data_IF_021053451774
#
_entry.id   IF_021053451774
#
_cell.length_a   1.000
_cell.length_b   1.000
_cell.length_c   1.000
_cell.angle_alpha   90.00
_cell.angle_beta   90.00
_cell.angle_gamma   90.00
#
_symmetry.space_group_name_H-M   'P 1'
#
loop_
_entity.id
_entity.type
_entity.pdbx_description
1 polymer ?
#
# COMPACT_ATOMS: atom_id res chain seq x y z
N UNK A 1 15.55 0.70 -0.79
CA UNK A 1 14.68 1.00 -0.62
C UNK A 1 14.52 0.28 0.97
N UNK A 2 13.94 1.18 1.62
CA UNK A 2 14.03 0.63 2.91
C UNK A 2 13.38 1.86 3.97
N UNK A 3 14.43 2.19 4.44
CA UNK A 3 15.19 3.36 5.47
C UNK A 3 14.94 4.58 4.98
N UNK A 4 14.19 5.27 5.57
CA UNK A 4 14.43 6.75 5.16
C UNK A 4 14.19 7.04 3.74
N UNK A 5 12.36 6.76 3.32
CA UNK A 5 12.49 6.86 1.96
C UNK A 5 12.08 8.58 1.37
N UNK A 6 12.32 8.85 0.49
CA UNK A 6 12.16 9.99 -0.21
C UNK A 6 10.36 10.47 -0.83
N UNK A 7 10.21 9.21 -0.30
CA UNK A 7 8.08 9.40 -0.77
C UNK A 7 7.77 10.35 0.11
N UNK A 8 7.27 11.55 -0.11
CA UNK A 8 7.00 12.25 0.49
C UNK A 8 5.72 12.30 1.69
N UNK A 9 4.84 11.98 1.37
CA UNK A 9 3.52 11.34 1.92
C UNK A 9 3.53 10.17 2.90
N UNK A 10 4.70 9.61 3.30
CA UNK A 10 5.53 8.92 3.95
C UNK A 10 6.18 9.49 5.01
N UNK A 11 6.15 10.55 4.88
CA UNK A 11 7.04 11.24 6.29
C UNK A 11 5.97 12.26 7.37
N UNK A 12 5.88 11.91 8.40
CA UNK A 12 5.42 12.72 9.78
C UNK A 12 6.40 13.66 10.50
N UNK A 13 5.85 15.00 9.61
CA UNK A 13 6.62 16.51 9.93
C UNK A 13 7.99 15.49 9.25
N UNK A 14 8.68 16.13 10.49
CA UNK A 14 10.19 15.69 10.46
C UNK A 14 11.32 14.72 10.61
N UNK A 15 9.73 13.76 10.52
CA UNK A 15 10.24 12.13 10.49
C UNK A 15 10.24 11.51 9.41
N UNK A 16 11.08 11.27 8.63
CA UNK A 16 10.68 10.60 7.23
C UNK A 16 9.96 9.28 7.86
N UNK A 17 9.95 8.98 6.52
CA UNK A 17 8.91 7.51 6.31
C UNK A 17 9.34 6.23 5.76
N UNK A 18 9.44 4.79 5.97
CA UNK A 18 9.87 4.03 5.50
C UNK A 18 8.92 3.45 4.44
N UNK A 19 9.46 2.25 3.78
CA UNK A 19 9.10 1.63 2.31
C UNK A 19 9.56 -0.16 2.62
N UNK A 20 8.64 -0.65 3.49
CA UNK A 20 8.83 -2.43 3.21
C UNK A 20 7.90 -3.32 2.26
N UNK A 21 8.34 -4.21 1.86
CA UNK A 21 8.33 -5.18 0.84
C UNK A 21 7.52 -6.69 1.17
N UNK A 22 6.97 -6.99 1.08
CA UNK A 22 6.73 -8.56 1.44
C UNK A 22 7.70 -9.03 0.59
N UNK A 23 7.24 -9.05 -0.72
CA UNK A 23 8.02 -9.50 -2.10
C UNK A 23 8.20 -8.52 -3.00
N UNK A 24 9.16 -8.81 -4.00
CA UNK A 24 9.12 -7.82 -5.67
C UNK A 24 8.08 -9.00 -6.22
N UNK A 25 7.40 -7.86 -7.14
CA UNK A 25 6.59 -8.31 -8.72
C UNK A 25 5.25 -8.70 -8.19
N UNK A 26 4.32 -7.72 -9.25
CA UNK A 26 3.16 -7.88 -8.99
C UNK A 26 2.04 -8.44 -10.42
N UNK A 27 1.23 -8.70 -10.62
CA UNK A 27 0.24 -8.46 -11.92
C UNK A 27 -0.49 -7.09 -12.47
N UNK A 28 -0.51 -6.65 -13.20
CA UNK A 28 -1.03 -5.61 -13.28
C UNK A 28 -2.34 -6.18 -13.82
N UNK A 29 -2.95 -4.39 -13.02
CA UNK A 29 -5.06 -4.65 -12.63
C UNK A 29 -5.68 -3.36 -13.58
N UNK A 30 -4.76 -2.67 -14.02
CA UNK A 30 -5.39 -1.48 -14.66
C UNK A 30 -4.34 -0.11 -14.95
N UNK A 31 -4.87 0.93 -15.79
CA UNK A 31 -4.37 1.66 -16.03
C UNK A 31 -2.89 2.08 -15.80
N UNK A 32 -2.94 2.42 -14.04
CA UNK A 32 -2.26 3.01 -13.41
C UNK A 32 -1.22 1.81 -13.44
N UNK A 33 -1.35 0.79 -13.81
CA UNK A 33 -0.44 -0.45 -13.92
C UNK A 33 0.74 -0.70 -15.16
N UNK A 34 0.20 0.19 -15.95
CA UNK A 34 0.99 0.29 -17.94
C UNK A 34 2.15 0.42 -17.81
N UNK A 35 2.54 2.08 -16.74
CA UNK A 35 3.88 2.41 -16.55
C UNK A 35 4.63 2.52 -15.14
N UNK A 36 4.37 0.96 -14.70
CA UNK A 36 5.09 0.85 -13.28
C UNK A 36 5.94 0.86 -13.06
N UNK A 37 6.30 1.87 -11.80
CA UNK A 37 7.96 2.27 -11.94
C UNK A 37 8.53 1.37 -10.83
N UNK A 38 7.85 0.16 -10.73
CA UNK A 38 8.24 -0.80 -9.77
C UNK A 38 8.78 -1.88 -10.31
N UNK A 39 7.70 -2.35 -11.83
CA UNK A 39 8.63 -2.97 -13.00
C UNK A 39 9.82 -2.30 -13.50
N UNK A 40 9.59 -1.52 -13.91
CA UNK A 40 11.27 -0.34 -14.61
C UNK A 40 11.96 -0.39 -13.88
N UNK A 41 11.99 -0.38 -11.92
CA UNK A 41 13.14 -0.31 -11.57
C UNK A 41 13.70 -1.87 -11.79
N UNK A 42 12.73 -2.90 -11.27
CA UNK A 42 12.73 -4.52 -11.21
C UNK A 42 13.64 -4.87 -12.39
N UNK A 43 13.27 -4.42 -13.61
CA UNK A 43 13.87 -5.08 -14.54
C UNK A 43 15.16 -4.29 -15.43
N UNK A 44 15.78 -2.93 -14.77
CA UNK A 44 16.73 -2.98 -14.57
C UNK A 44 17.54 -2.96 -13.50
N UNK A 45 17.49 -3.85 -12.52
CA UNK A 45 17.82 -4.70 -11.45
C UNK A 45 18.01 -6.11 -12.49
N UNK A 46 17.56 -6.35 -13.16
CA UNK A 46 17.60 -7.91 -13.94
C UNK A 46 16.79 -8.92 -13.29
N UNK A 47 15.74 -8.18 -12.96
CA UNK A 47 14.47 -9.29 -12.59
C UNK A 47 13.22 -9.25 -13.56
N UNK A 48 12.78 -10.36 -13.83
CA UNK A 48 11.49 -9.99 -15.06
C UNK A 48 10.56 -10.82 -13.72
N UNK A 49 9.28 -9.52 -13.09
CA UNK A 49 8.97 -10.51 -12.05
C UNK A 49 7.36 -10.17 -11.89
N UNK A 50 6.96 -9.58 -13.10
CA UNK A 50 5.62 -8.86 -13.32
C UNK A 50 4.71 -9.43 -14.21
N UNK A 51 3.68 -9.87 -13.95
CA UNK A 51 2.51 -10.64 -14.91
C UNK A 51 1.59 -11.95 -14.34
N UNK A 52 1.24 -12.28 -15.27
CA UNK A 52 0.28 -13.22 -14.26
C UNK A 52 0.49 -14.21 -14.10
N UNK A 53 0.86 -15.34 -13.09
CA UNK A 53 1.18 -16.29 -12.43
C UNK A 53 2.87 -16.35 -12.84
N UNK A 54 3.39 -15.08 -12.66
CA UNK A 54 4.82 -14.75 -12.77
C UNK A 54 5.62 -15.00 -11.63
N UNK A 55 6.85 -15.53 -11.00
CA UNK A 55 7.53 -15.42 -10.23
C UNK A 55 7.69 -13.98 -9.07
N UNK A 56 7.37 -13.91 -8.25
CA UNK A 56 7.43 -13.23 -6.91
C UNK A 56 8.57 -13.50 -5.82
N UNK A 57 9.36 -12.40 -6.33
CA UNK A 57 11.15 -12.90 -5.34
C UNK A 57 10.46 -12.09 -3.64
N UNK A 58 11.05 -13.26 -3.11
CA UNK A 58 11.14 -13.03 -1.34
C UNK A 58 12.17 -12.86 -0.86
N UNK A 59 12.29 -12.27 0.08
CA UNK A 59 12.89 -11.12 0.60
C UNK A 59 14.03 -11.63 1.45
N UNK A 60 15.19 -11.24 2.11
CA UNK A 60 16.39 -11.92 2.76
C UNK A 60 15.44 -11.86 4.56
N UNK A 61 16.28 -12.74 5.44
CA UNK A 61 15.59 -12.20 6.91
C UNK A 61 16.31 -11.36 7.24
N UNK A 62 17.52 -10.38 6.86
CA UNK A 62 17.48 -9.53 7.67
C UNK A 62 17.27 -8.08 6.86
N UNK A 63 16.02 -8.17 5.74
CA UNK A 63 15.43 -7.39 5.40
C UNK A 63 13.99 -7.45 6.39
N UNK A 64 13.25 -8.64 6.74
CA UNK A 64 12.36 -9.08 8.05
C UNK A 64 12.31 -8.18 9.13
N UNK A 65 13.57 -8.45 9.29
CA UNK A 65 14.47 -7.60 11.05
C UNK A 65 14.17 -6.16 10.99
N UNK A 66 14.04 -5.41 10.00
CA UNK A 66 13.93 -4.09 9.45
C UNK A 66 13.24 -3.05 10.17
N UNK A 67 11.69 -3.63 10.32
CA UNK A 67 10.46 -2.74 11.04
C UNK A 67 10.82 -3.09 12.57
N UNK A 68 11.53 -4.33 13.17
CA UNK A 68 11.59 -3.80 14.45
C UNK A 68 12.50 -2.98 14.72
N UNK A 69 13.78 -2.75 14.66
CA UNK A 69 13.99 -1.62 14.46
C UNK A 69 14.07 -0.43 14.10
N UNK A 70 13.13 -0.19 13.40
CA UNK A 70 12.43 1.03 13.13
C UNK A 70 11.55 1.75 14.14
N UNK A 71 10.74 0.45 14.85
CA UNK A 71 9.77 0.18 15.61
C UNK A 71 10.24 1.12 17.15
N UNK A 72 11.53 0.50 17.73
CA UNK A 72 12.11 0.70 18.24
C UNK A 72 13.26 2.52 18.45
N UNK A 73 13.00 3.14 17.28
CA UNK A 73 13.99 4.09 17.26
C UNK A 73 12.45 4.91 16.98
N UNK A 74 11.34 4.92 16.63
CA UNK A 74 10.10 5.54 16.84
C UNK A 74 9.85 5.48 18.18
N UNK A 75 9.57 4.58 18.64
CA UNK A 75 9.69 4.49 20.12
C UNK A 75 10.38 5.27 20.84
N UNK A 76 11.88 5.26 20.79
CA UNK A 76 12.55 6.20 21.28
C UNK A 76 11.99 8.19 20.32
N UNK A 77 12.45 7.89 19.84
CA UNK A 77 11.75 9.26 19.13
C UNK A 77 10.43 9.95 20.18
N UNK A 78 9.63 8.70 20.57
CA UNK A 78 8.07 9.21 21.46
C UNK A 78 7.54 9.83 19.61
N UNK A 79 7.82 9.36 18.71
CA UNK A 79 6.52 9.69 17.87
C UNK A 79 6.88 8.53 16.46
N UNK A 80 5.66 8.15 15.96
CA UNK A 80 4.69 7.23 15.46
C UNK A 80 5.94 7.94 13.75
N UNK A 81 6.31 6.42 13.19
CA UNK A 81 6.69 6.44 11.75
C UNK A 81 5.97 5.90 10.97
N UNK A 82 5.96 6.38 9.57
CA UNK A 82 4.80 6.10 8.60
C UNK A 82 5.75 4.50 7.52
N UNK A 83 5.30 3.68 7.67
CA UNK A 83 5.73 2.47 6.64
C UNK A 83 4.70 2.42 5.46
N UNK A 84 4.73 2.74 4.24
CA UNK A 84 4.52 2.60 3.03
C UNK A 84 4.69 0.30 2.82
N UNK A 85 3.86 -0.06 2.66
CA UNK A 85 3.74 -1.63 2.60
C UNK A 85 2.74 -1.83 1.35
N UNK A 86 3.38 -2.22 -0.09
CA UNK A 86 4.37 -2.31 -0.44
C UNK A 86 4.46 -1.49 -1.89
N UNK A 87 5.95 -0.97 -2.08
CA UNK A 87 6.16 0.05 -3.13
C UNK A 87 6.14 -1.56 -4.21
N UNK A 88 6.75 -2.15 -4.33
CA UNK A 88 7.32 -3.14 -5.39
C UNK A 88 6.41 -4.49 -5.60
N UNK A 89 5.12 -4.56 -4.72
CA UNK A 89 3.70 -5.50 -4.78
C UNK A 89 2.69 -5.11 -4.62
N UNK A 90 1.59 -5.80 -4.29
CA UNK A 90 0.52 -5.68 -4.18
C UNK A 90 0.78 -6.90 -2.64
N UNK A 91 -0.13 -6.08 -1.60
CA UNK A 91 0.08 -7.07 -0.37
C UNK A 91 -1.34 -7.81 -0.71
N UNK A 92 -2.28 -7.67 -0.75
CA UNK A 92 -3.46 -7.95 -1.09
C UNK A 92 -3.84 -8.58 -2.64
N UNK A 93 -2.28 -9.28 -3.57
CA UNK A 93 -2.51 -9.55 -4.51
C UNK A 93 -2.68 -10.94 -4.07
N UNK A 94 -3.82 -12.21 -4.82
CA UNK A 94 -3.75 -12.97 -4.67
C UNK A 94 -2.82 -14.21 -5.56
N UNK A 95 -1.75 -14.63 -4.75
CA UNK A 95 -0.87 -15.07 -5.71
C UNK A 95 -0.17 -16.36 -4.18
N UNK A 96 0.37 -17.18 -4.19
CA UNK A 96 0.89 -18.18 -3.55
C UNK A 96 1.98 -17.94 -2.59
N UNK A 97 3.06 -17.05 -3.45
CA UNK A 97 4.27 -16.22 -2.21
C UNK A 97 3.43 -15.44 -1.71
N UNK A 98 3.09 -14.31 -1.93
CA UNK A 98 2.51 -13.20 -1.75
C UNK A 98 1.40 -13.54 -0.10
N UNK A 99 0.84 -14.87 -0.51
CA UNK A 99 -0.24 -15.27 0.54
C UNK A 99 0.82 -15.92 1.90
N UNK A 100 1.37 -16.41 1.77
CA UNK A 100 2.50 -16.99 2.12
C UNK A 100 3.37 -15.68 3.37
N UNK A 101 4.27 -14.56 2.39
CA UNK A 101 4.85 -13.45 2.86
C UNK A 101 3.59 -12.89 3.67
N UNK A 102 2.43 -12.66 3.34
CA UNK A 102 1.70 -11.30 4.17
C UNK A 102 1.01 -12.06 5.44
N UNK A 103 1.16 -13.81 5.38
CA UNK A 103 0.86 -14.07 6.56
C UNK A 103 2.14 -13.76 7.83
N UNK A 104 3.35 -14.24 7.26
CA UNK A 104 4.49 -13.34 8.25
C UNK A 104 4.09 -12.42 8.75
N UNK A 105 4.25 -11.07 7.41
CA UNK A 105 3.43 -9.62 7.73
C UNK A 105 2.85 -9.47 8.91
N UNK A 106 1.48 -9.89 9.05
CA UNK A 106 0.45 -9.42 10.49
C UNK A 106 1.27 -9.32 11.54
N UNK A 107 1.79 -10.67 12.09
CA UNK A 107 2.65 -10.86 13.43
C UNK A 107 3.68 -9.30 13.56
N UNK A 108 4.15 -8.86 12.52
CA UNK A 108 5.53 -8.11 12.94
C UNK A 108 4.72 -6.60 13.08
N UNK A 109 3.35 -6.15 12.04
CA UNK A 109 2.24 -5.49 12.20
C UNK A 109 2.32 -5.21 13.91
N UNK A 110 1.36 -6.39 14.13
CA UNK A 110 0.96 -6.38 15.37
C UNK A 110 1.80 -5.89 16.38
N UNK A 111 3.58 -6.20 16.37
CA UNK A 111 4.58 -6.69 17.10
C UNK A 111 5.29 -4.89 17.22
N UNK A 112 4.74 -4.21 16.12
CA UNK A 112 5.33 -2.77 15.92
C UNK A 112 4.85 -1.60 16.30
N UNK A 113 3.84 -1.37 17.30
CA UNK A 113 2.63 -0.13 17.43
C UNK A 113 3.57 1.15 17.35
N UNK A 114 4.63 1.08 17.35
CA UNK A 114 5.16 2.79 16.90
C UNK A 114 5.42 3.21 15.61
N UNK A 115 5.10 1.83 14.62
CA UNK A 115 4.65 2.19 13.16
C UNK A 115 3.35 2.28 12.42
N UNK A 116 3.19 3.31 11.73
CA UNK A 116 1.98 3.90 11.08
C UNK A 116 2.38 2.71 9.72
N UNK A 117 1.16 2.00 9.72
CA UNK A 117 1.29 0.63 8.41
C UNK A 117 0.51 1.04 7.00
N UNK A 118 1.12 2.05 5.87
CA UNK A 118 0.56 2.04 4.87
C UNK A 118 0.12 1.05 4.03
N UNK A 119 -0.62 0.35 4.37
CA UNK A 119 -1.61 -0.73 3.32
C UNK A 119 -2.18 -0.49 1.89
N UNK A 120 -1.12 0.42 0.86
CA UNK A 120 -1.86 0.57 -0.18
C UNK A 120 -1.91 -0.20 -1.20
N UNK A 121 -3.84 -0.95 -1.76
CA UNK A 121 -3.73 -1.31 -2.47
C UNK A 121 -4.41 -1.37 -4.15
N UNK A 122 -4.41 -1.72 -4.86
CA UNK A 122 -5.14 -2.32 -6.17
C UNK A 122 -6.31 -2.97 -6.33
N UNK A 123 -6.37 -3.65 -4.85
CA UNK A 123 -7.67 -4.63 -5.10
C UNK A 123 -8.47 -4.77 -3.93
N UNK A 124 -8.35 -3.70 -3.44
CA UNK A 124 -9.27 -3.20 -2.04
C UNK A 124 -10.49 -4.45 -1.73
N UNK A 125 -11.14 -4.91 -2.90
CA UNK A 125 -12.00 -6.69 -2.43
C UNK A 125 -11.12 -7.60 -2.23
N UNK A 126 -10.09 -8.07 -2.26
CA UNK A 126 -9.05 -8.87 -1.18
C UNK A 126 -9.34 -8.84 0.40
N UNK A 127 -9.28 -7.00 0.77
CA UNK A 127 -8.77 -6.75 1.73
C UNK A 127 -9.19 -7.45 2.92
N UNK A 128 -10.60 -7.86 3.05
CA UNK A 128 -11.43 -8.17 3.89
C UNK A 128 -11.09 -9.95 4.19
N UNK A 129 -11.02 -10.39 2.45
CA UNK A 129 -10.99 -11.98 2.79
C UNK A 129 -9.17 -12.44 3.45
N UNK A 130 -8.36 -11.63 3.16
CA UNK A 130 -6.81 -11.48 3.27
C UNK A 130 -6.11 -10.81 4.71
N UNK A 131 -6.58 -10.14 5.76
CA UNK A 131 -6.38 -9.74 6.91
C UNK A 131 -6.42 -10.95 8.31
N UNK A 132 -6.01 -10.66 9.16
CA UNK A 132 -6.53 -11.61 10.62
C UNK A 132 -7.84 -11.56 10.72
N UNK A 133 -8.63 -12.44 11.08
CA UNK A 133 -10.18 -12.14 11.25
C UNK A 133 -10.10 -11.42 12.44
N UNK A 134 -9.66 -11.29 13.62
CA UNK A 134 -10.03 -10.56 14.61
C UNK A 134 -9.19 -8.93 14.35
N UNK A 135 -8.83 -8.51 13.10
CA UNK A 135 -9.00 -6.81 12.91
C UNK A 135 -10.35 -6.41 11.95
N UNK A 136 -11.21 -7.83 11.60
CA UNK A 136 -12.30 -7.41 11.12
C UNK A 136 -13.08 -7.48 12.59
N UNK A 137 -12.91 -7.40 13.80
CA UNK A 137 -13.71 -7.25 14.64
C UNK A 137 -13.17 -6.07 15.71
N UNK A 138 -11.89 -5.94 15.56
CA UNK A 138 -11.45 -4.49 15.80
C UNK A 138 -9.91 -4.41 14.94
N UNK A 139 -9.88 -3.06 14.30
CA UNK A 139 -9.05 -2.58 13.30
C UNK A 139 -8.08 -2.17 14.25
N UNK A 140 -6.72 -2.72 13.86
CA UNK A 140 -5.64 -2.34 14.78
C UNK A 140 -5.27 -0.51 14.47
N UNK A 141 -5.35 0.11 15.20
CA UNK A 141 -5.11 1.61 15.21
C UNK A 141 -3.35 2.24 14.35
N UNK A 142 -2.82 1.39 14.32
CA UNK A 142 -1.71 1.73 13.51
C UNK A 142 -1.45 0.95 12.32
N UNK A 143 -2.72 0.69 11.45
CA UNK A 143 -2.85 0.06 10.14
C UNK A 143 -3.88 0.95 9.41
N UNK A 144 -3.60 1.74 8.64
CA UNK A 144 -4.36 2.31 7.63
C UNK A 144 -4.44 1.98 6.12
N UNK A 145 -5.76 1.19 5.91
CA UNK A 145 -5.51 0.54 4.73
C UNK A 145 -5.66 1.45 3.11
N UNK A 146 -5.48 1.64 1.80
CA UNK A 146 -5.81 1.86 0.64
C UNK A 146 -5.92 1.78 -0.20
N UNK A 147 -6.55 2.08 -1.04
CA UNK A 147 -6.24 2.41 -1.88
C UNK A 147 -5.86 3.19 -3.53
N UNK A 148 -5.18 2.59 -4.71
CA UNK A 148 -5.33 3.40 -5.59
C UNK A 148 -6.21 3.94 -6.56
N UNK A 149 -6.53 5.62 -6.70
CA UNK A 149 -7.37 5.82 -8.13
C UNK A 149 -6.68 6.82 -9.26
N UNK A 150 -6.95 6.20 -10.31
CA UNK A 150 -6.36 6.99 -11.42
C UNK A 150 -7.28 7.60 -12.36
N UNK A 151 -8.68 7.84 -12.11
CA UNK A 151 -9.23 8.13 -12.44
C UNK A 151 -10.53 8.09 -12.34
N UNK A 152 -11.84 8.58 -12.28
CA UNK A 152 -13.48 8.29 -11.98
C UNK A 152 -13.63 7.11 -12.12
N UNK A 153 -13.62 6.93 -12.62
CA UNK A 153 -14.23 4.81 -13.12
C UNK A 153 -13.19 4.30 -11.89
N UNK A 154 -11.92 4.29 -11.87
CA UNK A 154 -11.27 3.09 -10.98
C UNK A 154 -11.55 3.60 -9.60
N UNK A 155 -12.04 4.76 -9.54
CA UNK A 155 -12.25 5.22 -8.09
C UNK A 155 -13.79 5.27 -7.83
N UNK A 156 -14.67 5.10 -8.44
CA UNK A 156 -15.98 4.23 -8.08
C UNK A 156 -15.98 2.88 -7.75
N UNK A 157 -15.37 2.22 -8.54
CA UNK A 157 -15.16 0.36 -8.22
C UNK A 157 -14.49 0.75 -7.49
N UNK A 158 -13.26 0.94 -7.06
CA UNK A 158 -12.18 0.60 -5.71
C UNK A 158 -13.23 1.03 -4.40
N UNK A 159 -13.67 2.50 -4.61
CA UNK A 159 -14.21 2.62 -3.21
C UNK A 159 -15.67 2.07 -2.88
N UNK A 160 -16.76 1.50 -4.11
CA UNK A 160 -17.66 0.44 -3.82
C UNK A 160 -17.38 -0.51 -2.92
N UNK A 161 -15.97 -1.16 -3.51
CA UNK A 161 -15.47 -2.24 -3.25
C UNK A 161 -14.98 -2.31 -1.15
N UNK A 162 -14.29 -0.63 -1.06
CA UNK A 162 -13.89 -0.67 -0.09
C UNK A 162 -15.33 -0.14 1.24
N UNK A 163 -15.76 0.82 0.61
CA UNK A 163 -16.80 0.58 1.07
C UNK A 163 -17.71 -0.27 1.77
N UNK A 164 -18.11 -1.49 0.80
CA UNK A 164 -18.82 -2.51 1.52
C UNK A 164 -18.66 -3.00 2.66
N UNK A 165 -17.34 -2.85 3.17
CA UNK A 165 -17.47 -3.32 4.24
C UNK A 165 -18.00 -2.23 5.79
N UNK A 166 -18.23 -0.86 4.90
CA UNK A 166 -19.06 -0.48 6.13
C UNK A 166 -20.63 -0.83 6.35
N UNK A 167 -20.92 -1.65 5.63
CA UNK A 167 -22.12 -2.46 6.00
C UNK A 167 -22.40 -3.46 7.48
N UNK A 168 -21.01 -3.38 8.03
CA UNK A 168 -20.57 -4.06 9.62
C UNK A 168 -20.39 -2.41 10.22
N UNK A 169 -21.63 -1.95 11.10
CA UNK A 169 -21.43 -0.87 12.02
C UNK A 169 -20.41 -0.86 12.79
N UNK A 170 -19.66 -1.73 13.18
CA UNK A 170 -19.07 -1.77 14.32
C UNK A 170 -17.18 -1.71 13.97
N UNK A 171 -17.15 -2.09 12.16
CA UNK A 171 -15.63 -1.34 11.75
C UNK A 171 -15.66 -0.78 11.01
N UNK A 172 -15.27 0.11 11.11
CA UNK A 172 -15.03 1.27 10.21
C UNK A 172 -13.36 0.99 10.12
N UNK A 173 -13.04 0.93 8.86
CA UNK A 173 -11.55 1.00 7.97
C UNK A 173 -11.09 2.29 8.14
N UNK A 174 -9.96 2.86 8.20
CA UNK A 174 -9.78 4.63 7.95
C UNK A 174 -9.30 4.53 6.74
N UNK A 175 -9.95 4.57 5.74
CA UNK A 175 -9.45 4.05 4.21
C UNK A 175 -8.57 5.35 3.85
N UNK A 176 -7.29 5.44 3.30
CA UNK A 176 -6.88 6.46 2.49
C UNK A 176 -7.13 6.15 0.92
N UNK A 177 -6.68 7.42 0.45
CA UNK A 177 -7.14 7.06 -1.40
C UNK A 177 -5.31 7.82 -1.48
N UNK A 178 -5.11 6.97 -2.88
CA UNK A 178 -3.56 7.69 -3.65
C UNK A 178 -4.23 7.39 -4.78
N UNK A 179 -4.40 9.19 -5.52
CA UNK A 179 -4.70 9.51 -6.80
C UNK A 179 -3.85 9.57 -7.44
N UNK A 180 -2.98 8.13 -6.93
CA UNK A 180 -1.73 8.22 -7.80
C UNK A 180 -1.20 7.20 -8.73
N UNK A 181 -1.38 7.53 -10.25
CA UNK A 181 -1.18 8.21 -11.33
C UNK A 181 -2.34 8.94 -11.31
N UNK A 182 -2.70 10.34 -11.54
CA UNK A 182 -3.82 11.02 -11.83
C UNK A 182 -3.86 10.88 -13.30
N UNK A 183 -4.93 10.02 -13.70
CA UNK A 183 -4.63 10.17 -15.28
C UNK A 183 -5.88 10.59 -16.15
N UNK A 184 -6.97 10.89 -14.96
CA UNK A 184 -7.98 11.73 -15.04
C UNK A 184 -8.69 12.74 -14.02
N UNK A 185 -9.71 13.15 -14.56
CA UNK A 185 -10.37 13.92 -13.29
C UNK A 185 -11.20 12.51 -12.09
N UNK A 186 -11.42 12.96 -11.19
CA UNK A 186 -12.23 12.84 -10.04
C UNK A 186 -13.13 13.48 -9.24
N UNK A 187 -14.21 13.65 -9.23
CA UNK A 187 -15.01 14.07 -8.13
C UNK A 187 -15.07 13.58 -7.12
N UNK A 188 -14.59 13.91 -6.18
CA UNK A 188 -14.42 13.24 -4.73
C UNK A 188 -15.84 13.70 -3.74
N UNK A 189 -17.03 14.05 -4.57
CA UNK A 189 -18.24 14.38 -4.13
C UNK A 189 -18.54 12.86 -3.22
N UNK A 190 -18.71 12.59 -1.51
CA UNK A 190 -19.22 11.66 -1.11
C UNK A 190 -18.38 10.62 -0.56
N UNK A 191 -16.79 11.21 -0.57
CA UNK A 191 -15.97 10.17 0.49
C UNK A 191 -16.37 9.46 1.86
N UNK A 192 -17.52 9.13 1.58
CA UNK A 192 -17.42 8.54 3.07
C UNK A 192 -16.55 7.65 3.55
N UNK A 193 -16.07 7.62 4.65
CA UNK A 193 -15.06 6.71 5.03
C UNK A 193 -13.83 6.50 4.60
N UNK A 194 -13.12 7.58 3.80
CA UNK A 194 -11.44 8.40 3.69
C UNK A 194 -11.60 9.11 4.43
N UNK A 195 -10.60 8.76 4.92
CA UNK A 195 -9.60 9.79 6.33
C UNK A 195 -8.25 10.60 5.72
N UNK A 196 -7.57 10.59 4.12
CA UNK A 196 -6.70 11.27 3.64
C UNK A 196 -6.61 10.61 2.68
N UNK A 197 -6.47 11.74 1.34
CA UNK A 197 -6.45 11.88 0.23
C UNK A 197 -4.72 12.24 -0.41
N UNK A 198 -4.12 11.93 -1.41
CA UNK A 198 -2.51 11.69 -1.78
C UNK A 198 -3.21 11.81 -2.96
N UNK A 199 -2.15 13.30 -3.48
CA UNK A 199 -2.51 13.54 -5.08
C UNK A 199 -0.91 13.21 -5.94
N UNK A 200 -0.92 12.90 -6.70
CA UNK A 200 0.32 12.80 -7.81
C UNK A 200 0.45 12.49 -8.78
N UNK A 201 1.19 12.68 -9.43
CA UNK A 201 1.74 12.41 -11.19
C UNK A 201 2.24 11.16 -11.10
N UNK A 202 2.31 10.51 -12.47
CA UNK A 202 2.88 9.19 -12.78
C UNK A 202 4.22 9.30 -12.05
N UNK A 203 5.20 8.46 -11.75
CA UNK A 203 5.99 8.46 -11.54
C UNK A 203 6.80 7.74 -12.49
N UNK A 204 8.00 7.82 -12.84
CA UNK A 204 9.14 7.41 -13.86
C UNK A 204 9.52 7.56 -15.26
N UNK A 205 10.55 7.26 -16.07
CA UNK A 205 10.71 8.04 -17.45
C UNK A 205 9.19 7.57 -18.43
N UNK A 206 9.29 8.67 -19.13
CA UNK A 206 7.78 8.69 -20.36
C UNK A 206 6.24 8.55 -19.09
N UNK A 207 6.62 9.57 -18.01
CA UNK A 207 5.15 9.54 -17.28
C UNK A 207 4.19 10.21 -17.94
N UNK A 208 2.89 9.76 -18.01
CA UNK A 208 1.77 10.42 -18.47
C UNK A 208 1.49 12.31 -17.80
N UNK A 209 0.91 12.81 -18.79
CA UNK A 209 0.55 14.47 -17.84
C UNK A 209 -0.56 13.92 -16.37
N UNK A 210 -0.19 14.55 -15.80
CA UNK A 210 -1.06 14.45 -14.81
C UNK A 210 -2.39 15.49 -14.99
N UNK A 211 -3.76 14.36 -14.56
CA UNK A 211 -4.97 14.93 -15.43
C UNK A 211 -6.38 15.56 -14.01
N UNK A 212 -5.97 16.77 -13.51
CA UNK A 212 -7.18 16.89 -12.59
C UNK A 212 -8.31 17.46 -12.73
N UNK A 213 -8.76 18.09 -14.00
CA UNK A 213 -9.80 18.33 -14.47
C UNK A 213 -10.06 19.63 -13.99
#
# INVERSE_FOLDING_TARGET
MGQNTKIEWTSNGDTPGHTFNIVWGCEKVSPACDRCYAEAWAKRAGFSLWGKGGERRVLSADHWRAPMKWNAAAQKAGKAARVFCSSMADVFEDHPTVSEQRARLWPIVAATPWLQWLLLTKRPENVRGMVPREWLKAWPSNVLPGFTAENQEWFDRRHADAVIDHIDPIVRFPWFVSYEPALGPINFGGMAGISWLIVGGESGGGARPMMLG
#
